data_IF_072669495886
#
_entry.id   IF_072669495886
#
_cell.length_a   1.000
_cell.length_b   1.000
_cell.length_c   1.000
_cell.angle_alpha   90.00
_cell.angle_beta   90.00
_cell.angle_gamma   90.00
#
_symmetry.space_group_name_H-M   'P 1'
#
loop_
_entity.id
_entity.type
_entity.pdbx_description
1 polymer ?
#
# COMPACT_ATOMS: atom_id res chain seq x y z
N UNK A 1 -4.77 16.75 -20.99
CA UNK A 1 -4.52 15.43 -21.06
C UNK A 1 -3.88 15.52 -19.44
N UNK A 2 -4.04 14.64 -18.71
CA UNK A 2 -3.70 14.45 -17.00
C UNK A 2 -2.16 14.63 -16.72
N UNK A 3 -2.29 15.70 -16.33
CA UNK A 3 -0.44 15.91 -15.89
C UNK A 3 -0.14 15.14 -14.68
N UNK A 4 0.51 13.36 -15.50
CA UNK A 4 0.77 12.54 -14.30
C UNK A 4 2.14 12.80 -13.75
N UNK A 5 1.95 13.73 -12.65
CA UNK A 5 2.78 14.20 -11.56
C UNK A 5 4.25 12.52 -11.63
N UNK A 6 5.51 12.96 -11.32
CA UNK A 6 6.35 12.08 -11.37
C UNK A 6 6.39 11.98 -9.89
N UNK A 7 5.38 10.81 -9.50
CA UNK A 7 5.78 10.71 -7.94
C UNK A 7 7.01 9.73 -7.97
N UNK A 8 7.45 10.61 -6.55
CA UNK A 8 8.31 9.54 -5.67
C UNK A 8 7.40 8.37 -4.72
N UNK A 9 8.25 7.65 -4.86
CA UNK A 9 7.16 6.12 -4.85
C UNK A 9 6.99 6.30 -3.45
N UNK A 10 5.64 6.83 -2.76
CA UNK A 10 5.25 6.78 -1.26
C UNK A 10 5.73 6.14 -0.26
N UNK A 11 6.59 4.97 -0.67
CA UNK A 11 6.91 4.07 0.56
C UNK A 11 8.81 3.27 -0.68
N UNK A 12 9.50 2.92 -0.05
CA UNK A 12 10.31 2.35 -0.64
C UNK A 12 10.05 0.81 -0.94
N UNK A 13 10.64 0.67 -2.31
CA UNK A 13 10.27 -0.74 -2.46
C UNK A 13 10.43 -2.11 -1.64
N UNK A 14 11.31 -2.16 -0.82
CA UNK A 14 11.71 -2.90 0.44
C UNK A 14 10.11 -3.06 1.50
N UNK A 15 9.90 -1.92 1.71
CA UNK A 15 8.35 -2.31 2.47
C UNK A 15 7.17 -2.71 1.34
N UNK A 16 7.27 -1.95 0.48
CA UNK A 16 6.09 -2.49 -0.79
C UNK A 16 6.56 -3.93 -0.80
N UNK A 17 7.54 -4.43 -0.94
CA UNK A 17 7.16 -6.09 -1.12
C UNK A 17 6.92 -6.57 -0.25
N UNK A 18 7.43 -6.58 0.86
CA UNK A 18 7.13 -6.84 2.13
C UNK A 18 5.39 -6.79 2.31
N UNK A 19 4.93 -6.12 2.63
CA UNK A 19 3.67 -5.93 2.55
C UNK A 19 2.89 -6.79 1.54
N UNK A 20 3.38 -7.40 -0.38
CA UNK A 20 2.58 -7.85 -1.23
C UNK A 20 3.03 -9.35 -0.80
N UNK A 21 4.10 -9.68 -0.09
CA UNK A 21 4.18 -11.24 0.57
C UNK A 21 3.54 -11.45 1.83
N UNK A 22 2.76 -10.40 2.33
CA UNK A 22 2.08 -10.86 3.82
C UNK A 22 0.48 -10.62 3.52
N UNK A 23 0.24 -9.72 2.25
CA UNK A 23 -0.77 -10.00 1.72
C UNK A 23 -1.35 -11.13 1.08
N UNK A 24 -0.69 -11.72 0.21
CA UNK A 24 -0.14 -12.98 -0.42
C UNK A 24 -0.47 -14.43 0.66
N UNK A 25 0.09 -14.27 1.68
CA UNK A 25 0.12 -15.15 2.91
C UNK A 25 -1.19 -15.35 3.69
N UNK A 26 -1.62 -13.92 4.51
CA UNK A 26 -3.50 -14.00 4.15
C UNK A 26 -4.11 -14.17 3.50
N UNK A 27 -4.02 -14.19 1.94
CA UNK A 27 -4.93 -14.43 0.85
C UNK A 27 -4.58 -15.96 0.50
N UNK A 28 -3.59 -16.68 0.92
CA UNK A 28 -3.25 -18.13 0.76
C UNK A 28 -2.90 -17.96 -0.62
N UNK A 29 -2.59 -17.34 -1.12
CA UNK A 29 -1.87 -16.97 -2.19
C UNK A 29 -0.08 -17.41 -2.15
N UNK A 30 0.49 -17.15 -1.30
CA UNK A 30 1.83 -17.60 -1.46
C UNK A 30 2.36 -19.06 -2.46
N UNK A 31 1.70 -20.17 -2.11
CA UNK A 31 2.06 -21.28 -2.41
C UNK A 31 1.84 -21.68 -3.88
N UNK A 32 1.24 -20.22 -4.83
CA UNK A 32 0.82 -19.93 -6.49
C UNK A 32 2.35 -18.72 -6.62
N UNK A 33 2.58 -18.46 -5.95
CA UNK A 33 3.85 -17.06 -5.98
C UNK A 33 5.12 -18.39 -5.97
N UNK A 34 5.89 -18.76 -6.95
CA UNK A 34 7.05 -19.80 -7.24
C UNK A 34 8.10 -18.77 -7.55
N UNK A 35 9.15 -18.52 -6.89
CA UNK A 35 10.41 -17.81 -6.97
C UNK A 35 10.00 -16.30 -7.43
N UNK A 36 9.32 -15.79 -6.52
CA UNK A 36 8.35 -14.55 -6.48
C UNK A 36 8.23 -13.99 -8.01
N UNK A 37 7.72 -15.25 -8.91
CA UNK A 37 6.93 -15.32 -10.19
C UNK A 37 5.37 -14.56 -9.42
N UNK A 38 5.05 -13.51 -9.86
CA UNK A 38 2.89 -13.67 -9.88
C UNK A 38 2.34 -13.86 -11.04
N UNK A 39 2.68 -14.64 -12.07
CA UNK A 39 2.41 -14.49 -13.48
C UNK A 39 1.25 -15.89 -13.52
N UNK A 40 1.79 -16.49 -11.98
CA UNK A 40 0.60 -18.16 -12.00
C UNK A 40 -0.57 -17.59 -11.56
N UNK A 41 -0.64 -16.49 -11.18
CA UNK A 41 -1.76 -15.87 -10.45
C UNK A 41 -2.53 -15.14 -11.39
N UNK A 42 -4.04 -15.33 -10.63
CA UNK A 42 -5.10 -14.92 -12.11
C UNK A 42 -5.15 -13.03 -11.65
N UNK A 43 -5.21 -12.49 -12.84
CA UNK A 43 -5.36 -10.93 -12.63
C UNK A 43 -6.69 -10.65 -11.44
N UNK A 44 -7.18 -10.99 -11.02
CA UNK A 44 -8.19 -11.11 -10.41
C UNK A 44 -7.65 -11.25 -8.99
N UNK A 45 -7.07 -12.39 -8.75
CA UNK A 45 -5.95 -12.58 -7.14
C UNK A 45 -5.17 -11.52 -6.95
N UNK A 46 -4.11 -11.25 -8.05
CA UNK A 46 -3.18 -9.85 -8.03
C UNK A 46 -4.17 -8.82 -7.80
N UNK A 47 -4.73 -8.56 -8.84
CA UNK A 47 -6.07 -7.15 -8.07
C UNK A 47 -6.49 -7.60 -6.30
N UNK A 48 -6.70 -8.68 -6.14
CA UNK A 48 -7.18 -8.66 -4.57
C UNK A 48 -6.20 -8.23 -4.15
N UNK A 49 -4.67 -8.89 -3.92
CA UNK A 49 -3.50 -8.46 -3.27
C UNK A 49 -2.65 -6.63 -3.28
N UNK A 50 -3.03 -6.16 -4.82
CA UNK A 50 -2.55 -4.76 -4.99
C UNK A 50 -3.43 -3.82 -4.41
N UNK A 51 -5.26 -4.27 -4.31
CA UNK A 51 -6.05 -3.59 -3.50
C UNK A 51 -6.50 -3.34 -1.92
N UNK A 52 -5.84 -4.63 -1.21
CA UNK A 52 -5.55 -4.74 -0.01
C UNK A 52 -4.40 -3.53 -0.11
N UNK A 53 -3.23 -4.03 -0.27
CA UNK A 53 -1.84 -2.83 -0.47
C UNK A 53 -2.10 -1.29 -0.09
N UNK A 54 -2.83 -1.16 -1.29
CA UNK A 54 -3.11 -0.31 -1.85
C UNK A 54 -4.35 0.43 -0.94
N UNK A 55 -5.29 0.14 -0.50
CA UNK A 55 -6.23 0.41 0.63
C UNK A 55 -6.26 1.12 1.94
N UNK A 56 -4.95 -0.36 2.07
CA UNK A 56 -4.84 -0.01 3.54
C UNK A 56 -4.00 1.21 3.55
N UNK A 57 -2.45 1.30 2.76
CA UNK A 57 -1.69 2.71 2.87
C UNK A 57 -2.25 3.57 2.53
N UNK A 58 -3.38 3.89 2.17
CA UNK A 58 -4.13 5.50 1.72
C UNK A 58 -4.94 5.18 2.73
N UNK A 59 -5.92 4.58 3.60
CA UNK A 59 -6.38 4.56 5.08
C UNK A 59 -4.88 5.06 5.60
N UNK A 60 -4.29 4.18 6.18
CA UNK A 60 -2.85 4.81 7.17
C UNK A 60 -2.38 6.34 6.78
N UNK A 61 -2.53 6.69 5.38
CA UNK A 61 -1.98 8.09 5.07
C UNK A 61 -3.00 9.69 5.48
N UNK A 62 -3.95 9.31 5.53
CA UNK A 62 -5.00 9.54 5.60
C UNK A 62 -5.30 9.95 7.07
N UNK A 63 -5.20 8.46 7.90
CA UNK A 63 -5.08 9.07 9.55
C UNK A 63 -3.83 9.66 9.88
N UNK A 64 -2.69 9.87 9.49
CA UNK A 64 -1.32 10.17 9.51
C UNK A 64 -1.78 11.77 9.49
N UNK A 65 -2.27 12.26 8.24
CA UNK A 65 -2.52 13.27 7.67
C UNK A 65 -3.18 14.33 8.90
N UNK A 66 -4.73 13.55 8.93
CA UNK A 66 -5.48 13.73 10.16
C UNK A 66 -5.00 14.21 11.33
N UNK A 67 -4.26 13.38 12.24
CA UNK A 67 -3.27 13.16 13.50
C UNK A 67 -2.33 14.54 13.10
N UNK A 68 -1.56 14.74 12.19
CA UNK A 68 -0.93 16.23 11.74
C UNK A 68 -1.70 17.29 11.87
N UNK A 69 -2.75 17.27 11.51
CA UNK A 69 -3.64 18.51 11.52
C UNK A 69 -4.22 18.53 12.57
N UNK A 70 -4.70 17.95 13.66
CA UNK A 70 -4.95 17.85 14.76
C UNK A 70 -4.17 18.56 16.14
N UNK A 71 -2.74 17.95 15.57
CA UNK A 71 -1.32 18.07 16.50
C UNK A 71 -1.14 19.86 16.17
N UNK A 72 -0.69 20.47 14.79
CA UNK A 72 -1.00 21.43 14.10
C UNK A 72 -1.69 22.83 14.98
N UNK A 73 -3.51 22.37 14.90
CA UNK A 73 -4.53 22.81 15.66
C UNK A 73 -4.01 23.04 17.13
N UNK A 74 -3.71 21.94 17.61
CA UNK A 74 -3.32 22.20 19.48
C UNK A 74 -2.25 23.13 19.41
N UNK A 75 -0.98 23.26 18.77
CA UNK A 75 -0.04 24.09 18.81
C UNK A 75 0.19 25.55 18.25
N UNK A 76 -1.04 25.74 17.65
CA UNK A 76 -1.47 27.24 17.76
C UNK A 76 -2.28 28.06 18.65
N UNK A 77 -2.98 26.92 19.21
CA UNK A 77 -3.67 27.25 20.59
C UNK A 77 -2.97 27.79 22.21
N UNK A 78 -1.20 27.33 22.10
CA UNK A 78 -0.32 27.32 22.84
C UNK A 78 0.76 28.13 22.56
#
# INVERSE_FOLDING_TARGET
MAQFFPREKIFPENVRDEFKYEIADELGLTPKIQDGYWGALSAADCGRVGGKIGGNMVKAMVRRAEALLAQDQANKLT
#
